data_IF_374553451365
#
_entry.id   IF_374553451365
#
_cell.length_a   1.000
_cell.length_b   1.000
_cell.length_c   1.000
_cell.angle_alpha   90.00
_cell.angle_beta   90.00
_cell.angle_gamma   90.00
#
_symmetry.space_group_name_H-M   'P 1'
#
loop_
_entity.id
_entity.type
_entity.pdbx_description
1 polymer ?
#
# COMPACT_ATOMS: atom_id res chain seq x y z
N UNK A 1 13.91 -18.42 6.12
CA UNK A 1 13.17 -18.98 7.13
C UNK A 1 12.04 -19.57 6.13
N UNK A 2 11.49 -21.31 6.89
CA UNK A 2 10.46 -21.95 6.21
C UNK A 2 9.70 -21.45 5.33
N UNK A 3 9.01 -20.81 6.07
CA UNK A 3 7.61 -19.85 5.88
C UNK A 3 7.64 -19.18 4.53
N UNK A 4 8.71 -18.20 4.28
CA UNK A 4 8.94 -17.53 2.70
C UNK A 4 9.46 -19.15 1.36
N UNK A 5 10.24 -19.92 1.88
CA UNK A 5 10.46 -20.68 0.87
C UNK A 5 9.31 -21.76 0.94
N UNK A 6 8.38 -22.39 1.69
CA UNK A 6 7.13 -23.32 1.35
C UNK A 6 6.00 -22.22 1.59
N UNK A 7 5.35 -21.42 2.42
CA UNK A 7 4.00 -21.00 2.80
C UNK A 7 4.02 -20.15 1.54
N UNK A 8 4.81 -19.00 1.75
CA UNK A 8 4.33 -17.47 1.20
C UNK A 8 5.03 -18.30 -0.96
N UNK A 9 5.71 -18.98 -0.87
CA UNK A 9 5.62 -19.53 -2.25
C UNK A 9 5.02 -20.33 -2.92
N UNK A 10 4.24 -21.08 -2.12
CA UNK A 10 3.21 -21.76 -2.29
C UNK A 10 1.61 -20.53 -2.81
N UNK A 11 1.61 -20.33 -1.54
CA UNK A 11 0.59 -19.16 -1.83
C UNK A 11 0.97 -17.71 -2.58
N UNK A 12 2.02 -17.51 -3.08
CA UNK A 12 1.82 -16.76 -4.28
C UNK A 12 2.42 -17.43 -5.84
N UNK A 13 2.40 -18.46 -5.59
CA UNK A 13 2.84 -19.35 -6.80
C UNK A 13 1.64 -18.63 -8.05
N UNK A 14 2.25 -18.41 -8.78
CA UNK A 14 1.62 -17.68 -10.09
C UNK A 14 1.29 -16.34 -9.95
N UNK A 15 1.83 -15.66 -8.87
CA UNK A 15 1.26 -14.10 -8.75
C UNK A 15 1.50 -13.32 -9.59
N UNK A 16 2.47 -13.30 -10.61
CA UNK A 16 3.00 -13.09 -11.90
C UNK A 16 1.73 -12.63 -12.78
N UNK A 17 0.84 -13.40 -12.96
CA UNK A 17 -0.16 -12.99 -13.79
C UNK A 17 -1.43 -12.57 -13.26
N UNK A 18 -1.72 -12.51 -12.18
CA UNK A 18 -2.72 -12.18 -11.03
C UNK A 18 -3.13 -10.83 -11.26
N UNK A 19 -4.20 -10.36 -11.63
CA UNK A 19 -5.42 -9.54 -11.42
C UNK A 19 -6.01 -8.77 -10.13
N UNK A 20 -5.13 -7.96 -9.05
CA UNK A 20 -5.64 -8.08 -7.78
C UNK A 20 -6.26 -6.34 -8.06
N UNK A 21 -7.67 -6.50 -6.56
CA UNK A 21 -8.18 -5.74 -6.58
C UNK A 21 -7.42 -4.90 -5.33
N UNK A 22 -6.94 -4.06 -4.34
CA UNK A 22 -6.98 -3.69 -2.94
C UNK A 22 -6.93 -4.47 -1.96
N UNK A 23 -8.45 -5.04 -1.94
CA UNK A 23 -8.90 -5.80 -1.13
C UNK A 23 -8.42 -7.46 -0.75
N UNK A 24 -8.31 -7.84 -2.55
CA UNK A 24 -7.35 -8.61 -2.46
C UNK A 24 -5.72 -9.07 -1.64
N UNK A 25 -5.18 -7.74 -1.93
CA UNK A 25 -3.88 -7.54 -1.29
C UNK A 25 -4.11 -7.30 -0.22
N UNK A 26 -4.75 -6.60 0.53
CA UNK A 26 -5.33 -6.62 2.24
C UNK A 26 -5.38 -7.95 2.56
N UNK A 27 -5.92 -8.46 2.08
CA UNK A 27 -6.49 -10.22 2.66
C UNK A 27 -5.16 -10.89 2.83
N UNK A 28 -4.20 -10.64 1.63
CA UNK A 28 -3.05 -11.62 1.73
C UNK A 28 -2.02 -10.94 2.72
N UNK A 29 -2.10 -9.36 2.64
CA UNK A 29 -0.75 -9.07 3.96
C UNK A 29 -1.69 -9.88 5.34
N UNK A 30 -2.85 -9.34 5.31
CA UNK A 30 -3.07 -9.78 6.79
C UNK A 30 -3.05 -11.56 6.91
N UNK A 31 -3.27 -12.52 6.17
CA UNK A 31 -2.33 -13.45 5.70
C UNK A 31 -1.46 -13.87 6.51
N UNK A 32 -0.52 -12.98 5.91
CA UNK A 32 0.78 -13.01 6.17
C UNK A 32 1.27 -12.80 7.82
N UNK A 33 0.46 -11.33 8.20
CA UNK A 33 0.88 -10.85 9.00
C UNK A 33 0.34 -12.24 10.61
N UNK A 34 -0.56 -12.80 10.09
CA UNK A 34 -1.78 -13.78 10.91
C UNK A 34 -0.48 -14.80 11.32
N UNK A 35 0.28 -14.92 10.10
CA UNK A 35 0.81 -16.74 10.20
C UNK A 35 2.19 -16.40 10.67
N UNK A 36 2.59 -14.95 10.75
CA UNK A 36 4.13 -14.80 11.02
C UNK A 36 3.85 -14.38 12.36
N UNK A 37 3.49 -14.03 13.09
CA UNK A 37 2.61 -13.77 14.59
C UNK A 37 2.63 -14.95 15.43
N UNK A 38 1.71 -15.98 14.63
CA UNK A 38 1.48 -17.47 15.05
C UNK A 38 3.17 -17.94 15.10
N UNK A 39 3.94 -18.21 14.31
CA UNK A 39 5.18 -18.86 13.94
C UNK A 39 6.26 -18.00 15.28
N UNK A 40 6.02 -16.74 15.07
CA UNK A 40 7.11 -15.47 16.10
C UNK A 40 6.37 -15.87 17.49
N UNK A 41 5.46 -16.47 17.67
CA UNK A 41 4.63 -16.86 18.92
C UNK A 41 4.47 -14.89 19.93
N UNK A 42 3.98 -14.44 18.75
CA UNK A 42 3.91 -12.91 19.03
C UNK A 42 2.86 -12.39 20.03
N UNK A 43 2.39 -12.18 21.61
CA UNK A 43 1.53 -11.96 22.15
C UNK A 43 0.66 -10.55 21.73
N UNK A 44 0.01 -10.68 22.08
CA UNK A 44 -1.10 -9.20 21.76
C UNK A 44 -0.69 -8.30 22.79
N UNK A 45 -0.62 -8.65 23.77
CA UNK A 45 0.16 -7.43 24.62
C UNK A 45 1.29 -6.89 24.57
N UNK A 46 1.88 -7.26 23.58
CA UNK A 46 3.31 -6.69 23.06
C UNK A 46 3.40 -5.70 22.22
N UNK A 47 2.09 -5.75 21.49
CA UNK A 47 1.80 -4.33 20.70
C UNK A 47 2.91 -4.16 19.79
N UNK A 48 3.69 -5.02 19.29
CA UNK A 48 4.29 -5.12 18.50
C UNK A 48 3.89 -4.94 17.02
N UNK A 49 4.26 -4.15 16.31
CA UNK A 49 3.83 -3.26 14.61
C UNK A 49 3.63 -4.38 13.48
N UNK A 50 3.23 -4.45 12.27
CA UNK A 50 3.21 -4.79 11.91
C UNK A 50 4.83 -4.75 10.62
N UNK A 51 5.32 -3.64 10.87
CA UNK A 51 6.69 -3.57 10.41
C UNK A 51 7.45 -4.20 10.88
N UNK A 52 8.05 -4.57 12.04
CA UNK A 52 8.16 -4.34 13.20
C UNK A 52 8.35 -6.54 13.36
N UNK A 53 6.86 -6.44 13.13
CA UNK A 53 7.30 -8.28 12.82
C UNK A 53 7.64 -8.74 11.65
N UNK A 54 7.60 -7.84 10.39
CA UNK A 54 8.43 -8.85 9.34
C UNK A 54 9.40 -8.25 9.12
N UNK A 55 10.19 -7.42 10.11
CA UNK A 55 11.90 -6.76 10.54
C UNK A 55 12.19 -8.02 11.14
N UNK A 56 11.92 -8.38 11.89
CA UNK A 56 11.94 -9.54 13.55
C UNK A 56 12.07 -11.03 12.16
N UNK A 57 11.10 -10.74 11.39
CA UNK A 57 11.09 -12.23 10.26
C UNK A 57 12.13 -12.66 9.30
N UNK A 58 12.81 -11.04 9.15
CA UNK A 58 13.64 -10.76 7.72
C UNK A 58 12.72 -11.47 6.50
N UNK A 59 11.72 -10.98 6.27
CA UNK A 59 10.76 -10.98 5.54
C UNK A 59 10.07 -9.76 4.64
N UNK A 60 10.36 -9.30 3.41
CA UNK A 60 9.20 -8.51 2.69
C UNK A 60 7.83 -8.87 3.04
N UNK A 61 7.29 -7.41 2.43
CA UNK A 61 5.78 -7.40 2.36
C UNK A 61 5.23 -8.40 1.51
N UNK A 62 4.13 -8.85 1.72
CA UNK A 62 3.66 -9.84 0.70
C UNK A 62 2.92 -8.95 -0.61
N UNK A 63 2.95 -7.69 -0.53
CA UNK A 63 2.55 -6.53 -1.61
C UNK A 63 3.84 -6.30 -2.11
N UNK A 64 4.95 -6.06 -2.07
CA UNK A 64 6.03 -6.13 -2.72
C UNK A 64 6.76 -7.17 -3.73
N UNK A 65 6.54 -8.45 -3.27
CA UNK A 65 6.38 -9.45 -3.40
C UNK A 65 5.77 -8.97 -4.80
N UNK A 66 4.19 -9.58 -4.83
CA UNK A 66 3.26 -9.11 -6.23
C UNK A 66 3.71 -7.71 -7.27
N UNK A 67 4.03 -6.82 -6.41
CA UNK A 67 4.97 -5.81 -7.30
C UNK A 67 6.10 -6.38 -7.74
N UNK A 68 7.09 -7.27 -6.99
CA UNK A 68 8.45 -7.49 -8.09
C UNK A 68 8.25 -8.09 -9.10
N UNK A 69 7.11 -9.27 -9.01
CA UNK A 69 6.81 -10.99 -9.75
C UNK A 69 6.51 -10.33 -11.43
N UNK A 70 5.14 -9.30 -11.54
CA UNK A 70 4.59 -9.16 -12.33
C UNK A 70 5.97 -8.38 -13.33
N UNK A 71 7.03 -7.28 -12.85
CA UNK A 71 7.93 -6.40 -13.54
C UNK A 71 9.06 -7.45 -13.83
N UNK A 72 8.95 -8.36 -13.16
CA UNK A 72 10.19 -9.60 -13.58
C UNK A 72 9.76 -10.41 -14.74
N UNK A 73 8.46 -10.89 -14.56
CA UNK A 73 7.76 -11.27 -16.10
C UNK A 73 7.86 -10.43 -17.16
N UNK A 74 7.65 -9.45 -17.19
CA UNK A 74 7.48 -8.46 -18.18
C UNK A 74 8.24 -8.15 -18.53
N UNK A 75 9.97 -7.88 -18.09
CA UNK A 75 10.71 -7.61 -18.74
C UNK A 75 11.23 -9.36 -19.62
N UNK A 76 10.78 -10.61 -19.03
CA UNK A 76 11.64 -11.34 -19.52
C UNK A 76 10.46 -11.40 -21.18
N UNK A 77 8.81 -11.18 -20.78
CA UNK A 77 8.68 -11.06 -22.25
C UNK A 77 9.08 -10.10 -23.16
N UNK A 78 9.49 -9.11 -22.73
CA UNK A 78 9.85 -7.70 -23.40
C UNK A 78 11.16 -8.23 -24.57
N UNK A 79 11.90 -9.66 -23.69
CA UNK A 79 13.28 -9.97 -24.12
C UNK A 79 13.02 -11.09 -25.39
N UNK A 80 11.69 -11.15 -25.26
CA UNK A 80 11.27 -12.64 -25.91
C UNK A 80 11.16 -12.20 -27.50
N UNK A 81 11.36 -12.97 -28.33
CA UNK A 81 10.84 -13.30 -29.67
C UNK A 81 9.18 -12.38 -30.01
N UNK A 82 8.93 -11.76 -31.11
CA UNK A 82 7.43 -11.19 -31.53
C UNK A 82 6.84 -12.43 -31.82
N UNK A 83 7.17 -13.38 -32.41
CA UNK A 83 6.07 -14.47 -32.51
C UNK A 83 5.76 -15.54 -31.22
N UNK A 84 6.45 -15.23 -30.13
CA UNK A 84 5.96 -15.81 -28.96
C UNK A 84 4.49 -15.79 -28.41
N UNK A 85 3.90 -16.66 -28.00
CA UNK A 85 2.45 -16.54 -27.30
C UNK A 85 2.26 -15.61 -26.15
N UNK A 86 3.52 -15.20 -24.84
CA UNK A 86 3.12 -14.75 -24.22
C UNK A 86 3.56 -12.64 -24.16
N UNK A 87 4.08 -12.50 -25.94
CA UNK A 87 4.42 -11.58 -26.52
C UNK A 87 3.33 -10.79 -26.96
N UNK A 88 3.31 -11.97 -28.39
CA UNK A 88 1.91 -11.64 -29.07
C UNK A 88 0.00 -11.60 -27.75
N UNK A 89 0.38 -11.54 -26.68
CA UNK A 89 -1.21 -11.84 -25.92
C UNK A 89 -0.33 -10.35 -24.85
N UNK A 90 0.71 -9.93 -24.68
CA UNK A 90 0.91 -8.66 -23.97
C UNK A 90 0.40 -7.33 -24.74
N UNK A 91 0.93 -7.63 -26.25
CA UNK A 91 0.92 -6.71 -27.81
C UNK A 91 -0.25 -6.85 -27.96
N UNK A 92 -1.36 -7.86 -28.34
CA UNK A 92 -2.33 -8.19 -29.02
C UNK A 92 -3.71 -6.88 -28.69
N UNK A 93 -4.22 -6.31 -29.58
CA UNK A 93 -5.07 -5.51 -28.96
C UNK A 93 -6.20 -6.19 -29.92
N UNK A 94 -7.59 -5.91 -29.46
CA UNK A 94 -8.80 -6.82 -30.54
C UNK A 94 -9.39 -5.98 -31.83
N UNK A 95 -8.96 -6.90 -32.57
CA UNK A 95 -9.46 -6.23 -33.78
C UNK A 95 -10.84 -5.33 -34.09
N UNK A 96 -11.86 -6.08 -33.78
CA UNK A 96 -13.12 -5.36 -33.09
C UNK A 96 -13.71 -5.70 -31.82
N UNK A 97 -14.41 -4.57 -31.32
CA UNK A 97 -15.59 -4.63 -30.14
C UNK A 97 -14.76 -3.43 -29.34
N UNK A 98 -15.25 -2.98 -28.40
CA UNK A 98 -14.67 -1.58 -27.54
C UNK A 98 -14.77 -2.19 -26.16
N UNK A 99 -14.34 -1.71 -25.12
CA UNK A 99 -14.57 -1.76 -23.75
C UNK A 99 -16.19 -1.27 -23.18
N UNK A 100 -16.92 -1.90 -22.34
CA UNK A 100 -17.91 -1.13 -21.92
C UNK A 100 -18.04 0.04 -21.05
N UNK A 101 -18.42 1.00 -21.27
CA UNK A 101 -18.53 2.10 -20.11
C UNK A 101 -18.61 1.73 -18.63
N UNK A 102 -17.68 2.62 -17.91
CA UNK A 102 -18.40 2.28 -16.09
C UNK A 102 -16.86 1.63 -15.79
N UNK A 103 -17.18 0.30 -14.95
CA UNK A 103 -16.21 0.15 -14.45
C UNK A 103 -15.74 -1.48 -14.93
N UNK A 104 -15.02 -1.77 -15.98
CA UNK A 104 -14.74 -2.97 -16.40
C UNK A 104 -13.64 -3.61 -15.33
N UNK A 105 -13.57 -5.18 -15.40
CA UNK A 105 -12.48 -5.69 -14.59
C UNK A 105 -10.96 -5.30 -15.15
N UNK A 106 -10.09 -5.18 -14.11
CA UNK A 106 -8.78 -4.62 -14.66
C UNK A 106 -8.58 -6.03 -15.01
N UNK A 107 -7.20 -5.38 -16.48
CA UNK A 107 -6.76 -6.48 -17.39
C UNK A 107 -5.49 -6.34 -16.84
N UNK A 108 -4.16 -7.40 -17.15
CA UNK A 108 -3.22 -7.21 -16.42
C UNK A 108 -2.52 -6.06 -17.39
N UNK A 109 -2.18 -5.19 -18.53
CA UNK A 109 -1.73 -4.22 -19.26
C UNK A 109 -2.01 -2.96 -17.83
N UNK A 110 -2.67 -3.09 -16.91
CA UNK A 110 -3.71 -2.10 -16.06
C UNK A 110 -3.23 -2.50 -15.20
N UNK A 111 -2.87 -3.50 -14.52
CA UNK A 111 -2.13 -4.38 -13.47
C UNK A 111 -0.12 -3.53 -13.56
N UNK A 112 -0.09 -4.26 -14.38
CA UNK A 112 1.39 -3.81 -14.98
C UNK A 112 1.34 -2.33 -14.99
N UNK A 113 0.51 -1.28 -15.38
CA UNK A 113 0.88 0.22 -15.50
C UNK A 113 1.31 0.63 -14.04
N UNK A 114 0.26 0.10 -13.04
CA UNK A 114 0.27 0.23 -11.80
C UNK A 114 1.54 -0.02 -10.76
N UNK A 115 1.96 -0.99 -11.32
CA UNK A 115 3.10 -1.48 -10.83
C UNK A 115 3.89 -0.92 -11.34
N UNK A 116 4.15 -0.52 -12.48
CA UNK A 116 5.33 0.55 -12.87
C UNK A 116 5.02 2.06 -12.36
N UNK A 117 4.11 1.92 -12.01
CA UNK A 117 3.95 3.80 -11.33
C UNK A 117 4.40 3.84 -9.67
N UNK A 118 4.10 2.34 -9.02
CA UNK A 118 4.16 2.11 -7.74
C UNK A 118 6.12 1.79 -7.40
N UNK A 119 6.56 1.64 -8.36
CA UNK A 119 7.93 1.44 -8.69
C UNK A 119 9.06 2.49 -9.12
N UNK A 120 8.64 3.59 -9.39
CA UNK A 120 9.10 4.78 -10.35
C UNK A 120 9.62 4.46 -11.86
N UNK A 121 9.11 3.30 -12.45
CA UNK A 121 9.75 3.45 -13.76
C UNK A 121 9.00 4.20 -14.49
N UNK A 122 9.44 4.40 -15.39
CA UNK A 122 8.99 5.17 -16.60
C UNK A 122 8.38 3.95 -17.43
N UNK A 123 6.30 4.23 -17.29
CA UNK A 123 5.56 3.96 -18.31
C UNK A 123 5.70 3.92 -19.67
N UNK A 124 6.78 4.79 -20.39
CA UNK A 124 6.84 5.08 -21.37
C UNK A 124 8.14 4.77 -22.06
N UNK A 125 9.25 4.21 -20.99
CA UNK A 125 10.75 3.73 -21.31
C UNK A 125 11.20 2.51 -20.80
N UNK A 126 10.33 1.85 -19.72
CA UNK A 126 10.10 0.64 -19.28
C UNK A 126 10.85 0.05 -20.11
N UNK A 127 9.99 -0.21 -21.51
CA UNK A 127 10.31 -1.69 -22.77
C UNK A 127 11.93 -1.52 -23.31
N UNK A 128 12.35 -0.25 -23.10
CA UNK A 128 13.69 0.14 -23.68
C UNK A 128 14.22 -0.44 -22.88
N UNK A 129 14.42 -0.41 -21.44
CA UNK A 129 15.35 -0.60 -20.15
C UNK A 129 15.04 -1.94 -20.12
N UNK A 130 14.15 -2.90 -20.45
CA UNK A 130 13.74 -3.82 -20.51
C UNK A 130 14.48 -4.99 -21.20
N UNK A 131 15.34 -4.32 -22.21
CA UNK A 131 16.05 -5.05 -23.17
C UNK A 131 17.10 -5.49 -22.63
N UNK A 132 17.72 -4.92 -22.02
CA UNK A 132 18.84 -5.08 -21.06
C UNK A 132 18.31 -5.85 -19.71
N UNK A 133 19.17 -6.99 -19.72
CA UNK A 133 18.80 -7.35 -18.15
C UNK A 133 19.12 -7.21 -16.95
N UNK A 134 20.30 -6.62 -17.54
CA UNK A 134 21.01 -6.27 -15.59
C UNK A 134 19.95 -5.17 -15.27
N UNK A 135 20.38 -3.93 -16.19
CA UNK A 135 19.85 -2.54 -15.97
C UNK A 135 18.25 -3.03 -15.75
N UNK A 136 17.61 -4.00 -16.06
CA UNK A 136 16.16 -4.12 -15.59
C UNK A 136 15.87 -4.64 -14.67
N UNK A 137 16.61 -5.68 -14.07
CA UNK A 137 16.68 -6.26 -12.60
C UNK A 137 17.40 -5.59 -11.92
N UNK A 138 18.24 -4.54 -12.11
CA UNK A 138 18.39 -3.43 -11.35
C UNK A 138 17.30 -2.12 -10.85
N UNK A 139 16.48 -1.77 -11.92
CA UNK A 139 15.54 -1.16 -11.74
C UNK A 139 14.51 -1.81 -11.15
N UNK A 140 14.12 -2.99 -11.31
CA UNK A 140 13.21 -3.29 -10.67
C UNK A 140 13.66 -4.06 -8.98
N UNK A 141 14.74 -4.36 -8.68
CA UNK A 141 15.12 -4.29 -7.19
C UNK A 141 15.32 -2.85 -6.31
N UNK A 142 15.88 -1.95 -7.16
CA UNK A 142 15.30 -0.83 -6.78
C UNK A 142 14.33 -0.04 -6.83
N UNK A 143 13.33 -0.34 -7.47
CA UNK A 143 11.65 0.09 -7.22
C UNK A 143 11.19 -0.52 -6.29
N UNK A 144 11.70 -2.12 -6.20
CA UNK A 144 10.40 -2.28 -5.38
C UNK A 144 11.13 -2.66 -3.62
N UNK A 145 12.32 -1.97 -3.93
CA UNK A 145 13.04 -1.77 -2.41
C UNK A 145 13.00 -0.52 -1.61
N UNK A 146 12.28 0.72 -3.10
CA UNK A 146 11.78 2.31 -2.49
C UNK A 146 10.32 1.82 -2.55
N UNK A 147 9.49 0.94 -3.03
CA UNK A 147 8.17 0.57 -2.62
C UNK A 147 7.87 0.48 -1.35
N UNK A 148 9.01 -0.28 -0.34
CA UNK A 148 9.18 -1.00 0.73
C UNK A 148 9.15 -0.34 1.89
N UNK A 149 10.71 0.77 1.82
CA UNK A 149 10.79 1.67 2.43
C UNK A 149 9.10 3.05 2.77
N UNK A 150 9.01 3.36 1.52
CA UNK A 150 8.05 3.98 1.53
C UNK A 150 6.73 3.34 2.17
N UNK A 151 6.38 2.29 2.34
CA UNK A 151 5.27 1.71 2.78
C UNK A 151 5.40 1.71 4.52
N UNK A 152 6.76 0.92 4.85
CA UNK A 152 7.60 1.64 5.94
C UNK A 152 7.08 2.75 6.86
N UNK A 153 7.53 3.59 5.57
CA UNK A 153 7.10 5.01 6.39
C UNK A 153 6.21 5.65 6.28
N UNK A 154 4.64 5.09 5.57
CA UNK A 154 3.92 5.53 5.27
C UNK A 154 2.81 5.23 7.23
N UNK A 155 3.26 3.78 7.37
CA UNK A 155 2.62 3.18 8.60
C UNK A 155 3.10 3.72 10.12
N UNK A 156 4.66 4.01 9.82
CA UNK A 156 5.29 4.87 10.49
C UNK A 156 4.23 6.77 10.82
N UNK A 157 4.18 6.68 9.75
CA UNK A 157 3.66 8.16 9.83
C UNK A 157 1.88 8.01 10.15
N UNK A 158 0.89 7.53 9.81
CA UNK A 158 -0.11 6.76 9.86
C UNK A 158 -0.19 6.35 11.86
N UNK A 159 1.03 6.06 12.47
CA UNK A 159 0.70 5.68 13.94
C UNK A 159 1.11 6.46 14.68
N UNK A 160 2.32 7.47 14.31
CA UNK A 160 2.57 9.04 14.57
C UNK A 160 1.35 9.39 15.12
N UNK A 161 0.20 9.85 13.89
CA UNK A 161 -0.93 10.45 13.71
C UNK A 161 -2.17 10.17 14.62
N UNK A 162 -2.01 8.76 14.58
CA UNK A 162 -3.14 8.11 16.30
C UNK A 162 -2.69 8.49 17.31
N UNK A 163 -1.22 8.29 17.74
CA UNK A 163 -0.15 8.63 19.54
C UNK A 163 -0.68 10.54 19.57
N UNK A 164 -0.47 11.03 18.52
CA UNK A 164 -0.93 12.30 18.76
C UNK A 164 -1.95 12.93 19.25
N UNK A 165 -2.94 12.29 18.09
CA UNK A 165 -4.59 12.30 18.53
C UNK A 165 -4.99 11.56 20.04
N UNK A 166 -4.45 10.92 20.59
CA UNK A 166 -4.89 9.94 21.77
C UNK A 166 -4.20 10.71 23.06
N UNK A 167 -3.06 11.76 22.41
CA UNK A 167 -2.14 12.90 23.39
C UNK A 167 -3.67 13.53 24.28
N UNK A 168 -3.31 13.40 25.70
CA UNK A 168 -4.53 14.27 26.53
C UNK A 168 -4.59 15.61 26.08
N UNK A 169 -6.03 16.09 25.56
CA UNK A 169 -6.34 17.78 25.18
C UNK A 169 -5.74 18.50 26.19
N UNK A 170 -4.96 19.80 25.83
CA UNK A 170 -4.48 21.07 26.84
C UNK A 170 -5.87 20.91 27.79
N UNK A 171 -5.44 21.67 28.81
CA UNK A 171 -7.17 22.13 29.94
C UNK A 171 -7.41 23.27 28.76
N UNK A 172 -8.85 23.81 28.77
CA UNK A 172 -9.43 24.81 28.14
C UNK A 172 -9.04 26.01 28.55
N UNK A 173 -8.58 27.01 27.93
CA UNK A 173 -8.11 28.40 28.39
C UNK A 173 -8.91 30.12 28.29
N UNK A 174 -9.81 29.31 27.37
CA UNK A 174 -10.76 30.68 27.53
C UNK A 174 -11.48 30.51 28.54
N UNK A 175 -11.96 31.99 29.29
CA UNK A 175 -12.63 32.39 30.14
C UNK A 175 -14.32 32.63 29.74
N UNK A 176 -14.68 32.38 29.99
CA UNK A 176 -16.43 33.30 29.95
C UNK A 176 -16.47 34.95 30.81
N UNK A 177 -16.26 35.51 30.28
CA UNK A 177 -16.73 37.02 31.15
C UNK A 177 -17.67 37.26 32.19
N UNK A 178 -18.89 35.87 31.84
CA UNK A 178 -20.15 36.41 32.80
C UNK A 178 -20.69 34.99 33.71
N UNK A 179 -19.41 33.55 33.84
CA UNK A 179 -19.61 32.81 34.66
C UNK A 179 -18.15 32.02 34.48
N UNK A 180 -18.14 31.26 35.49
CA UNK A 180 -16.52 30.75 35.77
C UNK A 180 -15.85 29.46 35.18
N UNK A 181 -16.99 29.61 33.46
CA UNK A 181 -16.90 28.19 33.00
C UNK A 181 -15.85 28.62 31.99
N UNK A 182 -14.53 27.57 31.38
CA UNK A 182 -13.33 27.60 30.52
C UNK A 182 -13.98 26.79 29.54
N UNK A 183 -13.20 27.53 28.43
CA UNK A 183 -13.55 26.38 27.22
C UNK A 183 -12.52 26.21 26.29
N UNK A 184 -12.48 25.32 25.55
CA UNK A 184 -11.36 24.89 24.41
C UNK A 184 -11.10 25.89 23.24
N UNK A 185 -12.61 26.29 22.43
CA UNK A 185 -12.72 26.88 21.28
C UNK A 185 -13.51 28.37 21.36
N UNK A 186 -13.05 29.30 20.82
CA UNK A 186 -14.13 30.28 20.71
C UNK A 186 -15.65 29.90 20.64
N UNK A 187 -15.78 29.12 19.33
CA UNK A 187 -16.92 28.60 19.36
C UNK A 187 -17.92 27.98 19.98
N UNK A 188 -17.03 27.46 21.03
CA UNK A 188 -18.13 26.73 21.78
C UNK A 188 -18.20 28.01 22.99
N UNK A 189 -17.43 28.48 23.24
CA UNK A 189 -17.33 29.85 24.43
C UNK A 189 -18.64 30.96 23.88
N UNK A 190 -18.19 31.20 22.54
CA UNK A 190 -19.79 31.83 21.35
C UNK A 190 -21.22 31.03 21.57
N UNK A 191 -21.58 29.90 21.34
CA UNK A 191 -22.64 29.27 21.52
C UNK A 191 -22.96 29.46 22.55
N UNK A 192 -21.74 29.18 23.95
CA UNK A 192 -22.35 28.90 25.13
C UNK A 192 -23.01 30.90 25.56
N UNK A 193 -22.23 31.43 25.45
CA UNK A 193 -22.76 33.02 25.55
C UNK A 193 -24.53 32.75 24.87
N UNK A 194 -24.54 32.57 23.70
CA UNK A 194 -25.83 32.69 23.22
C UNK A 194 -26.98 31.96 24.15
N UNK A 195 -26.51 30.80 24.52
CA UNK A 195 -27.73 30.05 25.35
C UNK A 195 -27.78 30.60 26.72
N UNK A 196 -26.93 30.73 27.34
CA UNK A 196 -26.54 30.43 29.02
C UNK A 196 -26.70 32.37 29.51
N UNK A 197 -26.29 33.28 28.51
CA UNK A 197 -26.25 34.90 28.45
C UNK A 197 -27.22 35.77 27.20
N UNK A 198 -28.00 35.12 26.89
CA UNK A 198 -28.63 36.17 26.19
C UNK A 198 -28.66 37.39 26.59
N UNK A 199 -28.30 38.48 25.77
CA UNK A 199 -28.28 40.24 26.17
C UNK A 199 -30.06 40.14 26.58
N UNK A 200 -30.13 40.61 27.83
CA UNK A 200 -31.13 41.72 28.15
C UNK A 200 -31.62 42.49 27.24
N UNK A 201 -33.13 42.23 26.48
CA UNK A 201 -33.63 43.42 25.80
C UNK A 201 -34.20 44.98 26.90
#
# INVERSE_FOLDING_TARGET
>A
MVFQAIVLSTLLYACETWTLYRSNIQSLEQFQQYKLRQILKIQWESHTTNVAVLNQASVTSVEATIIHHPLRWAGHVQRMELFRLPKIMLYGELANGTRPRGAPKLRYKDQLKRTLALTNIDPSLWEQTARDRATWRRAVHQGTTAFEEKRKENEEAKRRRRERQEQPRPPPTLPCELCPRLFHYRLGLSSHIRHKHPPRR
#
